data_IF_183336931679
#
_entry.id   IF_183336931679
#
_cell.length_a   1.000
_cell.length_b   1.000
_cell.length_c   1.000
_cell.angle_alpha   90.00
_cell.angle_beta   90.00
_cell.angle_gamma   90.00
#
_symmetry.space_group_name_H-M   'P 1'
#
loop_
_entity.id
_entity.type
_entity.pdbx_description
1 polymer ?
#
# COMPACT_ATOMS: atom_id res chain seq x y z
N UNK A 1 -20.15 -21.87 3.13
CA UNK A 1 -21.32 -21.67 3.87
C UNK A 1 -22.29 -20.93 3.88
N UNK A 2 -23.66 -21.32 3.70
CA UNK A 2 -24.76 -21.04 2.82
C UNK A 2 -25.17 -19.59 2.97
N UNK A 3 -24.58 -18.94 4.49
CA UNK A 3 -25.32 -17.44 4.76
C UNK A 3 -24.27 -16.62 3.72
N UNK A 4 -22.60 -17.27 3.10
CA UNK A 4 -22.21 -15.99 2.65
C UNK A 4 -22.23 -16.05 0.79
N UNK A 5 -22.90 -17.90 0.77
CA UNK A 5 -23.34 -17.98 -0.66
C UNK A 5 -24.36 -16.85 -0.83
N UNK A 6 -25.35 -17.01 -0.54
CA UNK A 6 -26.85 -16.06 -0.76
C UNK A 6 -26.06 -14.67 -0.66
N UNK A 7 -25.41 -14.24 0.24
CA UNK A 7 -24.78 -12.59 0.31
C UNK A 7 -23.85 -12.44 -1.12
N UNK A 8 -22.92 -13.67 -1.57
CA UNK A 8 -22.24 -13.54 -2.80
C UNK A 8 -23.42 -13.67 -4.11
N UNK A 9 -24.02 -14.77 -4.06
CA UNK A 9 -25.36 -14.36 -4.70
C UNK A 9 -25.83 -13.25 -5.27
N UNK A 10 -26.22 -12.60 -4.25
CA UNK A 10 -26.77 -11.31 -4.43
C UNK A 10 -28.44 -11.44 -3.95
N UNK A 11 -28.63 -12.50 -2.84
CA UNK A 11 -30.26 -13.24 -2.71
C UNK A 11 -29.95 -12.67 -1.12
N UNK A 12 -29.11 -11.86 -0.73
CA UNK A 12 -29.39 -11.43 0.81
C UNK A 12 -28.42 -9.92 0.76
N UNK A 13 -29.38 -9.22 1.03
CA UNK A 13 -28.59 -7.54 1.60
C UNK A 13 -28.85 -7.14 2.74
N UNK A 14 -27.73 -6.56 3.53
CA UNK A 14 -27.40 -6.54 5.02
C UNK A 14 -27.64 -4.73 4.79
N UNK A 15 -28.46 -4.34 6.07
CA UNK A 15 -28.79 -3.24 5.55
C UNK A 15 -28.27 -2.83 7.12
N UNK A 16 -27.82 -1.55 7.59
CA UNK A 16 -27.31 -1.11 8.76
C UNK A 16 -27.94 0.83 8.84
N UNK A 17 -28.96 0.82 9.64
CA UNK A 17 -29.62 2.67 10.52
C UNK A 17 -28.48 3.02 10.42
N UNK A 18 -27.08 2.57 11.03
CA UNK A 18 -25.89 3.75 10.91
C UNK A 18 -24.90 3.55 10.09
N UNK A 19 -23.97 4.53 9.65
CA UNK A 19 -22.71 4.21 8.79
C UNK A 19 -21.68 4.55 9.29
N UNK A 20 -21.56 5.15 10.72
CA UNK A 20 -20.50 5.11 12.15
C UNK A 20 -19.68 3.66 12.28
N UNK A 21 -20.47 2.81 12.35
CA UNK A 21 -19.82 1.68 12.61
C UNK A 21 -19.25 0.51 12.03
N UNK A 22 -19.93 0.90 10.58
CA UNK A 22 -19.33 0.52 9.26
C UNK A 22 -18.17 0.80 9.01
N UNK A 23 -18.06 2.21 8.60
CA UNK A 23 -16.99 3.79 8.37
C UNK A 23 -16.08 2.73 8.77
N UNK A 24 -15.75 3.22 10.60
CA UNK A 24 -15.13 2.34 11.29
C UNK A 24 -13.99 0.97 11.36
N UNK A 25 -15.04 0.26 10.89
CA UNK A 25 -14.47 -0.79 10.46
C UNK A 25 -13.71 -1.17 9.61
N UNK A 26 -14.06 -0.50 8.28
CA UNK A 26 -13.64 -0.54 7.28
C UNK A 26 -12.41 0.43 7.18
N UNK A 27 -12.48 1.87 7.62
CA UNK A 27 -11.14 2.18 8.28
C UNK A 27 -10.34 1.62 8.57
N UNK A 28 -10.42 0.97 10.21
CA UNK A 28 -9.47 -0.02 10.55
C UNK A 28 -9.09 -0.90 10.01
N UNK A 29 -10.14 -1.45 9.27
CA UNK A 29 -9.02 -2.58 7.82
C UNK A 29 -7.78 -2.10 7.45
N UNK A 30 -8.65 -0.74 6.60
CA UNK A 30 -7.14 -0.26 6.27
C UNK A 30 -6.34 0.28 5.98
N UNK A 31 -6.35 0.76 7.70
CA UNK A 31 -5.20 1.16 8.77
C UNK A 31 -4.22 -0.09 8.96
N UNK A 32 -4.72 -1.25 8.76
CA UNK A 32 -4.13 -2.03 9.20
C UNK A 32 -2.79 -2.67 8.16
N UNK A 33 -2.86 -2.44 6.56
CA UNK A 33 -1.96 -2.23 5.62
C UNK A 33 -1.48 -1.30 5.36
N UNK A 34 -1.92 -0.14 5.53
CA UNK A 34 -1.42 1.55 4.95
C UNK A 34 -0.28 1.41 6.22
N UNK A 35 0.64 2.12 6.35
CA UNK A 35 1.85 1.80 6.87
C UNK A 35 1.90 2.86 7.69
N UNK A 36 1.02 4.66 7.22
CA UNK A 36 1.36 5.45 7.56
C UNK A 36 0.46 6.51 6.71
N UNK A 37 -0.63 6.46 7.35
CA UNK A 37 -2.11 7.36 6.61
C UNK A 37 -1.51 9.09 6.76
N UNK A 38 -0.60 9.41 7.48
CA UNK A 38 0.35 11.13 7.71
C UNK A 38 1.01 11.28 6.47
N UNK A 39 1.47 10.70 5.84
CA UNK A 39 1.89 10.92 3.86
C UNK A 39 1.16 11.03 3.15
N UNK A 40 1.33 11.76 2.93
CA UNK A 40 0.42 12.75 1.57
C UNK A 40 0.69 11.91 0.08
N UNK A 41 -0.24 12.58 -0.57
CA UNK A 41 0.14 11.57 -2.45
C UNK A 41 1.67 11.99 -2.55
N UNK A 42 1.84 13.37 -2.50
CA UNK A 42 2.94 14.02 -3.02
C UNK A 42 3.99 13.38 -1.88
N UNK A 43 4.19 13.42 -1.10
CA UNK A 43 5.04 12.39 -0.28
C UNK A 43 5.55 11.48 -0.95
N UNK A 44 4.63 10.70 -0.84
CA UNK A 44 4.48 9.25 -1.86
C UNK A 44 5.16 9.18 -3.00
N UNK A 45 4.90 10.25 -4.08
CA UNK A 45 5.19 10.32 -5.12
C UNK A 45 6.80 10.91 -5.14
N UNK A 46 7.07 11.71 -4.13
CA UNK A 46 8.53 12.16 -4.17
C UNK A 46 9.68 10.76 -3.64
N UNK A 47 9.21 10.01 -2.34
CA UNK A 47 9.31 8.95 -2.46
C UNK A 47 9.51 8.04 -3.72
N UNK A 48 8.82 7.51 -4.22
CA UNK A 48 8.97 6.66 -5.33
C UNK A 48 10.22 7.30 -6.24
N UNK A 49 10.06 8.53 -6.56
CA UNK A 49 11.04 9.43 -7.61
C UNK A 49 12.40 9.20 -6.94
N UNK A 50 12.41 9.50 -5.47
CA UNK A 50 13.94 8.90 -5.27
C UNK A 50 14.24 8.32 -5.19
N UNK A 51 13.72 6.55 -4.99
CA UNK A 51 13.82 5.32 -5.13
C UNK A 51 14.52 4.99 -6.50
N UNK A 52 13.55 5.76 -7.31
CA UNK A 52 14.21 5.75 -9.19
C UNK A 52 14.85 5.83 -9.07
N UNK A 53 15.53 7.62 -8.84
CA UNK A 53 16.42 7.75 -9.03
C UNK A 53 17.78 7.18 -8.49
N UNK A 54 17.73 6.60 -7.02
CA UNK A 54 19.14 6.11 -6.33
C UNK A 54 19.33 4.68 -6.82
N UNK A 55 18.18 3.82 -7.51
CA UNK A 55 18.77 2.57 -8.10
C UNK A 55 19.23 2.92 -9.47
N UNK A 56 19.01 4.03 -10.15
CA UNK A 56 19.44 3.88 -11.68
C UNK A 56 20.91 4.52 -11.74
N UNK A 57 21.10 5.25 -10.36
CA UNK A 57 22.73 5.77 -10.41
C UNK A 57 23.94 4.75 -9.94
N UNK A 58 24.43 3.77 -10.72
CA UNK A 58 25.53 2.71 -10.01
C UNK A 58 26.40 3.49 -8.74
N UNK A 59 26.87 4.80 -8.65
CA UNK A 59 27.57 5.39 -8.00
C UNK A 59 26.75 5.69 -6.51
N UNK A 60 25.54 5.70 -6.39
CA UNK A 60 24.78 6.25 -5.76
C UNK A 60 24.16 4.76 -5.12
N UNK A 61 23.72 3.95 -5.76
CA UNK A 61 23.28 2.64 -5.48
C UNK A 61 24.32 1.26 -5.64
N UNK A 62 25.59 1.73 -4.67
CA UNK A 62 26.47 0.50 -5.14
C UNK A 62 26.50 -0.51 -3.76
N UNK A 63 27.50 -1.54 -3.61
CA UNK A 63 27.75 -2.96 -3.44
C UNK A 63 26.99 -2.24 -2.11
N UNK A 64 27.11 -1.47 -0.98
CA UNK A 64 26.75 -1.39 0.36
C UNK A 64 25.47 -0.96 0.40
N UNK A 65 24.54 -0.48 -0.61
CA UNK A 65 23.32 0.01 -0.04
C UNK A 65 22.29 -1.38 -0.02
N UNK A 66 22.51 -2.47 -0.51
CA UNK A 66 21.83 -3.81 -0.16
C UNK A 66 22.15 -4.05 1.04
N UNK A 67 23.36 -3.92 2.20
CA UNK A 67 23.64 -4.45 3.02
C UNK A 67 23.02 -3.05 3.74
N UNK A 68 23.22 -2.22 3.96
CA UNK A 68 22.46 -1.14 4.73
C UNK A 68 20.80 -1.06 4.56
N UNK A 69 20.17 -1.31 3.64
CA UNK A 69 19.01 -1.71 3.48
C UNK A 69 18.04 -2.92 3.62
N UNK A 70 18.82 -3.52 3.65
CA UNK A 70 18.21 -4.86 3.47
C UNK A 70 17.37 -5.68 1.99
N UNK A 71 17.62 -4.67 0.63
CA UNK A 71 16.85 -4.61 -0.44
C UNK A 71 18.18 -4.42 -1.17
N UNK A 72 17.67 -5.37 -2.53
CA UNK A 72 18.39 -4.99 -3.81
C UNK A 72 18.14 -3.88 -4.93
N UNK A 73 18.62 -3.52 -5.72
CA UNK A 73 17.97 -2.56 -6.79
C UNK A 73 16.68 -2.58 -6.99
N UNK A 74 16.59 -4.31 -7.26
CA UNK A 74 15.49 -4.99 -8.47
C UNK A 74 14.02 -4.90 -7.19
N UNK A 75 14.84 -5.20 -5.81
CA UNK A 75 13.47 -5.08 -5.07
C UNK A 75 13.01 -3.92 -4.49
N UNK A 76 14.14 -3.02 -4.30
CA UNK A 76 13.54 -1.54 -4.87
C UNK A 76 12.77 -0.87 -5.83
N UNK A 77 12.95 -1.34 -6.72
CA UNK A 77 12.04 -0.91 -8.11
C UNK A 77 10.50 -1.44 -7.48
N UNK A 78 10.82 -3.25 -7.46
CA UNK A 78 9.40 -3.77 -7.21
C UNK A 78 8.66 -3.07 -5.92
N UNK A 79 9.22 -2.20 -4.79
CA UNK A 79 9.03 -1.14 -4.08
C UNK A 79 8.23 0.05 -4.57
N UNK A 80 8.59 0.58 -4.95
CA UNK A 80 8.41 1.84 -6.28
C UNK A 80 7.29 1.86 -6.85
N UNK A 81 7.02 0.12 -7.19
CA UNK A 81 5.95 0.09 -8.14
C UNK A 81 4.58 -0.04 -7.69
N UNK A 82 4.47 -0.17 -6.11
CA UNK A 82 3.68 -0.42 -5.00
C UNK A 82 3.10 1.06 -4.63
N UNK A 83 4.28 2.20 -4.95
CA UNK A 83 4.23 3.68 -4.67
C UNK A 83 3.11 4.62 -5.45
N UNK A 84 2.19 5.35 -5.53
CA UNK A 84 1.27 5.96 -6.29
C UNK A 84 2.01 6.35 -7.68
N UNK A 85 1.29 6.07 -8.65
CA UNK A 85 1.97 6.72 -10.21
C UNK A 85 1.09 7.93 -10.65
N UNK A 86 2.05 8.45 -10.90
CA UNK A 86 1.77 10.39 -11.10
C UNK A 86 0.27 10.35 -12.62
#
# INVERSE_FOLDING_TARGET
>A
MALGELERDGDLAIMSLSIEPIADRISQAVLSVVPNTKLSHLELLGIRSLILHAISDKHFFDWEMPILTGFTAAEFERIAEKLPQG
#
